data_IF_358065072017
#
_entry.id   IF_358065072017
#
_cell.length_a   1.000
_cell.length_b   1.000
_cell.length_c   1.000
_cell.angle_alpha   90.00
_cell.angle_beta   90.00
_cell.angle_gamma   90.00
#
_symmetry.space_group_name_H-M   'P 1'
#
loop_
_entity.id
_entity.type
_entity.pdbx_description
1 polymer ?
#
# COMPACT_ATOMS: atom_id res chain seq x y z
N UNK A 1 -33.67 9.60 -15.00
CA UNK A 1 -32.35 10.38 -14.64
C UNK A 1 -31.48 9.01 -14.44
N UNK A 2 -30.49 8.29 -14.93
CA UNK A 2 -30.75 6.87 -15.03
C UNK A 2 -29.35 7.03 -13.74
N UNK A 3 -29.58 6.04 -12.68
CA UNK A 3 -28.70 5.90 -11.78
C UNK A 3 -27.33 4.52 -12.30
N UNK A 4 -26.49 5.03 -12.68
CA UNK A 4 -25.04 4.12 -13.07
C UNK A 4 -24.75 3.54 -12.12
N UNK A 5 -25.37 2.50 -12.60
CA UNK A 5 -24.48 1.30 -11.68
C UNK A 5 -22.99 1.08 -11.93
N UNK A 6 -22.01 0.88 -10.76
CA UNK A 6 -21.18 0.58 -10.33
C UNK A 6 -20.73 -1.05 -10.81
N UNK A 7 -20.46 -1.25 -12.12
CA UNK A 7 -19.99 -2.62 -12.62
C UNK A 7 -18.56 -2.70 -11.87
N UNK A 8 -18.28 -4.05 -10.83
CA UNK A 8 -17.55 -4.39 -10.46
C UNK A 8 -16.39 -5.26 -11.69
N UNK A 9 -15.67 -4.86 -11.74
CA UNK A 9 -14.27 -5.19 -12.31
C UNK A 9 -14.24 -6.46 -11.39
N UNK A 10 -13.43 -7.67 -12.06
CA UNK A 10 -13.96 -9.06 -11.70
C UNK A 10 -12.36 -9.24 -11.07
N UNK A 11 -12.37 -9.90 -9.87
CA UNK A 11 -10.86 -9.55 -8.60
C UNK A 11 -10.10 -10.69 -9.10
N UNK A 12 -10.02 -11.17 -10.17
CA UNK A 12 -8.55 -11.84 -10.62
C UNK A 12 -8.18 -11.39 -11.82
N UNK A 13 -6.93 -11.02 -11.76
CA UNK A 13 -5.95 -10.99 -12.88
C UNK A 13 -6.88 -11.47 -14.53
N UNK A 14 -7.36 -10.57 -14.92
CA UNK A 14 -8.27 -10.95 -16.12
C UNK A 14 -7.32 -10.97 -16.95
N UNK A 15 -6.74 -12.49 -17.59
CA UNK A 15 -5.39 -13.30 -18.13
C UNK A 15 -5.85 -12.91 -19.44
N UNK A 16 -6.55 -11.88 -20.20
CA UNK A 16 -7.13 -12.14 -21.33
C UNK A 16 -5.68 -11.06 -22.18
N UNK A 17 -4.74 -11.30 -22.31
CA UNK A 17 -3.16 -10.59 -22.54
C UNK A 17 -2.08 -11.40 -22.54
N UNK A 18 -2.57 -13.15 -22.28
CA UNK A 18 -1.40 -14.28 -22.07
C UNK A 18 -1.86 -14.83 -23.49
N UNK A 19 -0.82 -15.78 -23.87
CA UNK A 19 -0.55 -16.52 -25.42
C UNK A 19 -1.55 -17.87 -24.24
N UNK A 20 -2.30 -18.31 -25.20
CA UNK A 20 -2.89 -19.95 -24.21
C UNK A 20 -1.65 -20.86 -24.07
N UNK A 21 -2.15 -21.03 -22.49
CA UNK A 21 -1.44 -22.64 -21.88
C UNK A 21 -0.34 -23.42 -23.38
N UNK A 22 -0.89 -23.82 -24.14
CA UNK A 22 -0.42 -24.49 -25.76
C UNK A 22 0.35 -24.24 -25.65
N UNK A 23 1.01 -22.90 -25.62
CA UNK A 23 2.12 -22.74 -26.67
C UNK A 23 3.30 -22.29 -25.24
N UNK A 24 3.15 -22.84 -23.97
CA UNK A 24 4.22 -22.96 -23.02
C UNK A 24 4.50 -23.73 -22.35
N UNK A 25 3.83 -25.04 -22.93
CA UNK A 25 4.32 -26.39 -22.84
C UNK A 25 5.90 -27.02 -23.76
N UNK A 26 5.79 -25.92 -24.79
CA UNK A 26 6.97 -26.20 -25.61
C UNK A 26 8.07 -25.78 -25.08
N UNK A 27 8.03 -24.89 -24.37
CA UNK A 27 9.13 -23.85 -23.77
C UNK A 27 10.20 -24.04 -22.43
N UNK A 28 9.07 -25.11 -21.88
CA UNK A 28 9.37 -25.69 -20.49
C UNK A 28 11.16 -26.26 -20.28
N UNK A 29 11.48 -27.00 -21.32
CA UNK A 29 12.59 -27.49 -21.50
C UNK A 29 13.64 -26.66 -21.78
N UNK A 30 13.36 -25.50 -22.33
CA UNK A 30 14.73 -24.24 -23.04
C UNK A 30 15.05 -23.38 -21.39
N UNK A 31 13.63 -23.36 -20.84
CA UNK A 31 14.25 -22.54 -19.68
C UNK A 31 15.25 -23.29 -18.21
N UNK A 32 14.93 -24.93 -18.65
CA UNK A 32 15.76 -25.59 -17.41
C UNK A 32 17.27 -25.69 -17.56
N UNK A 33 17.99 -25.05 -18.52
CA UNK A 33 19.55 -24.95 -18.74
C UNK A 33 20.24 -24.24 -17.82
N UNK A 34 20.92 -24.07 -17.21
CA UNK A 34 21.66 -24.29 -16.18
C UNK A 34 22.08 -22.26 -16.46
N UNK A 35 22.37 -21.75 -17.41
CA UNK A 35 22.61 -20.51 -18.22
C UNK A 35 21.58 -19.56 -17.66
N UNK A 36 20.25 -19.80 -17.53
CA UNK A 36 18.79 -19.64 -17.18
C UNK A 36 18.84 -19.54 -15.55
N UNK A 37 18.92 -20.07 -15.24
CA UNK A 37 19.43 -20.14 -13.56
C UNK A 37 19.65 -18.72 -12.99
N UNK A 38 19.18 -17.61 -12.65
CA UNK A 38 19.61 -16.65 -11.99
C UNK A 38 20.36 -17.07 -10.91
N UNK A 39 21.47 -16.53 -10.95
CA UNK A 39 22.45 -16.59 -9.55
C UNK A 39 21.78 -16.01 -8.44
N UNK A 40 21.14 -17.12 -7.40
CA UNK A 40 20.74 -16.25 -6.25
C UNK A 40 21.76 -16.09 -4.88
N UNK A 41 22.76 -15.30 -5.40
CA UNK A 41 24.07 -14.91 -4.51
C UNK A 41 24.19 -13.26 -4.68
N UNK A 42 24.12 -13.16 -3.85
CA UNK A 42 23.97 -11.15 -3.99
C UNK A 42 23.13 -10.38 -4.87
N UNK A 43 22.06 -9.95 -4.40
CA UNK A 43 21.25 -8.63 -5.22
C UNK A 43 21.08 -7.58 -4.28
N UNK A 44 22.27 -6.62 -4.57
CA UNK A 44 21.46 -4.91 -4.31
C UNK A 44 20.82 -5.12 -5.27
N UNK A 45 18.76 -5.24 -4.69
CA UNK A 45 17.92 -4.53 -5.40
C UNK A 45 17.67 -4.63 -7.15
N UNK A 46 16.92 -6.13 -7.54
CA UNK A 46 16.59 -6.69 -8.41
C UNK A 46 15.95 -5.49 -9.00
N UNK A 47 16.02 -4.61 -10.09
CA UNK A 47 15.14 -4.09 -10.92
C UNK A 47 14.22 -5.08 -11.92
N UNK A 48 12.79 -5.04 -11.39
CA UNK A 48 12.23 -5.48 -12.63
C UNK A 48 11.34 -4.90 -13.13
N UNK A 49 11.32 -4.89 -14.55
CA UNK A 49 10.29 -4.41 -15.50
C UNK A 49 9.11 -5.17 -15.26
N UNK A 50 8.02 -4.69 -16.10
CA UNK A 50 6.14 -5.59 -16.40
C UNK A 50 6.74 -6.95 -17.51
N UNK A 51 7.64 -6.69 -18.33
CA UNK A 51 7.71 -8.13 -18.79
C UNK A 51 8.86 -9.23 -18.11
N UNK A 52 9.57 -8.98 -17.38
CA UNK A 52 10.29 -9.80 -16.04
C UNK A 52 9.49 -10.15 -14.77
N UNK A 53 8.81 -9.23 -14.45
CA UNK A 53 7.76 -9.58 -13.20
C UNK A 53 6.42 -10.56 -13.88
N UNK A 54 5.67 -10.33 -15.35
CA UNK A 54 4.70 -10.94 -15.79
C UNK A 54 5.39 -12.21 -16.03
N UNK A 55 6.28 -12.87 -16.64
CA UNK A 55 7.15 -13.75 -16.25
C UNK A 55 7.25 -14.54 -15.37
N UNK A 56 8.10 -14.37 -14.58
CA UNK A 56 7.80 -14.43 -12.94
C UNK A 56 7.09 -15.00 -12.51
N UNK A 57 5.42 -14.38 -12.60
CA UNK A 57 4.60 -14.84 -11.87
C UNK A 57 3.50 -15.65 -12.69
N UNK A 58 3.87 -15.56 -14.27
CA UNK A 58 3.27 -17.23 -14.89
C UNK A 58 4.10 -18.40 -14.08
N UNK A 59 5.24 -17.97 -13.84
CA UNK A 59 6.09 -19.63 -13.80
C UNK A 59 5.98 -19.69 -11.77
N UNK A 60 4.65 -19.05 -11.30
CA UNK A 60 4.38 -19.22 -9.78
C UNK A 60 5.43 -18.48 -8.86
N UNK A 61 6.18 -17.27 -8.98
CA UNK A 61 7.13 -16.65 -8.23
C UNK A 61 5.84 -16.12 -7.68
N UNK A 62 6.34 -15.85 -6.19
CA UNK A 62 5.67 -14.95 -5.45
C UNK A 62 6.35 -13.85 -4.48
N UNK A 63 7.48 -14.42 -4.52
CA UNK A 63 8.80 -14.08 -3.56
C UNK A 63 9.31 -12.44 -4.61
N UNK A 64 9.40 -11.82 -4.14
CA UNK A 64 9.83 -10.47 -4.85
C UNK A 64 10.01 -9.07 -3.17
N UNK A 65 10.50 -9.76 -2.39
CA UNK A 65 11.39 -9.00 -1.70
C UNK A 65 12.62 -8.26 -1.81
N UNK A 66 12.46 -7.25 -1.70
CA UNK A 66 13.51 -6.09 -1.72
C UNK A 66 13.93 -5.72 -3.16
N UNK A 67 12.62 -6.34 -4.32
CA UNK A 67 12.45 -5.86 -5.17
C UNK A 67 12.25 -4.26 -5.87
N UNK A 68 12.94 -3.74 -6.76
CA UNK A 68 12.83 -2.29 -7.15
C UNK A 68 11.44 -2.81 -8.30
N UNK A 69 10.13 -2.49 -8.35
CA UNK A 69 9.61 -2.20 -9.30
C UNK A 69 9.47 -1.03 -10.17
N UNK A 70 9.84 -1.22 -11.69
CA UNK A 70 9.94 -0.04 -12.50
C UNK A 70 8.74 -0.24 -13.70
N UNK A 71 8.28 0.71 -13.55
CA UNK A 71 7.16 1.05 -14.58
C UNK A 71 5.92 -0.17 -14.62
N UNK A 72 5.51 -0.62 -13.51
CA UNK A 72 4.85 -1.73 -13.44
C UNK A 72 3.57 -0.79 -12.98
N UNK A 73 2.21 -1.15 -14.03
CA UNK A 73 0.65 -0.91 -13.76
C UNK A 73 0.14 -2.06 -13.13
N UNK A 74 0.67 -2.01 -11.17
CA UNK A 74 -0.45 -2.46 -10.39
C UNK A 74 -2.08 -1.95 -9.94
N UNK A 75 -2.14 -0.70 -11.01
CA UNK A 75 -3.33 -0.53 -10.67
C UNK A 75 -4.59 -1.57 -10.66
N UNK A 76 -5.23 -1.52 -9.44
CA UNK A 76 -6.82 -2.38 -9.52
C UNK A 76 -6.15 -3.66 -9.39
N UNK A 77 -4.99 -4.30 -9.46
CA UNK A 77 -4.41 -5.32 -9.32
C UNK A 77 -4.25 -5.71 -7.45
N UNK A 78 -4.71 -7.28 -7.61
CA UNK A 78 -4.68 -8.17 -6.37
C UNK A 78 -2.99 -8.67 -6.27
N UNK A 79 -2.50 -8.11 -5.28
CA UNK A 79 -1.29 -8.24 -4.60
C UNK A 79 -1.05 -9.24 -3.55
N UNK A 80 -2.02 -9.94 -2.66
CA UNK A 80 -2.05 -10.44 -1.53
C UNK A 80 -1.12 -11.72 -1.56
N UNK A 81 -1.04 -12.28 -2.88
CA UNK A 81 -0.27 -13.51 -2.38
C UNK A 81 1.44 -13.33 -2.85
N UNK A 82 1.86 -12.22 -2.77
CA UNK A 82 3.27 -11.73 -2.87
C UNK A 82 3.30 -11.37 -1.91
N UNK A 83 4.73 -11.81 -1.87
CA UNK A 83 5.69 -11.31 -0.44
C UNK A 83 6.68 -10.31 -0.71
N UNK A 84 6.45 -9.04 -0.57
CA UNK A 84 7.05 -7.92 -1.39
C UNK A 84 7.87 -6.94 0.38
N UNK A 85 8.47 -7.53 0.72
CA UNK A 85 8.99 -7.36 2.34
C UNK A 85 10.10 -6.26 1.74
N UNK A 86 10.41 -4.91 1.70
CA UNK A 86 11.51 -4.34 1.50
C UNK A 86 11.67 -3.76 0.08
N UNK A 87 10.05 -3.82 -0.73
CA UNK A 87 10.48 -3.30 -2.55
C UNK A 87 10.05 -2.29 -2.19
N UNK A 88 11.03 -1.50 -2.94
CA UNK A 88 10.50 -0.82 -3.78
C UNK A 88 9.52 0.02 -5.34
N UNK A 89 8.26 0.24 -4.41
CA UNK A 89 7.06 0.15 -5.77
C UNK A 89 7.42 1.87 -6.52
N UNK A 90 8.22 2.84 -5.77
CA UNK A 90 8.22 4.49 -6.17
C UNK A 90 8.18 4.46 -7.78
N UNK A 91 8.45 3.75 -8.56
CA UNK A 91 7.89 3.88 -10.55
C UNK A 91 7.29 3.15 -10.68
N UNK A 92 6.27 2.31 -9.70
CA UNK A 92 5.10 1.74 -10.41
C UNK A 92 3.44 2.58 -10.07
N UNK A 93 2.81 1.76 -10.86
CA UNK A 93 1.06 2.20 -10.31
C UNK A 93 0.67 1.91 -9.40
N UNK A 94 -0.10 2.01 -8.48
CA UNK A 94 -0.91 0.60 -7.04
C UNK A 94 -2.67 1.23 -7.06
N UNK A 95 -2.97 2.72 -7.86
CA UNK A 95 -4.12 3.33 -7.59
C UNK A 95 -5.04 1.79 -7.59
N UNK A 96 -5.84 2.08 -6.42
CA UNK A 96 -6.88 0.63 -6.11
C UNK A 96 -6.73 -0.71 -6.10
N UNK A 97 -5.26 -1.12 -5.64
CA UNK A 97 -5.00 -2.12 -5.85
C UNK A 97 -4.96 -2.74 -4.24
N UNK A 98 -5.02 -4.23 -4.52
CA UNK A 98 -5.39 -4.68 -3.40
C UNK A 98 -4.12 -5.35 -2.64
N UNK A 99 -3.34 -5.00 -1.75
CA UNK A 99 -2.84 -5.19 -0.42
C UNK A 99 -3.06 -5.57 1.30
N UNK A 100 -4.22 -6.08 0.98
CA UNK A 100 -4.91 -6.41 2.39
C UNK A 100 -3.88 -7.90 3.05
N UNK A 101 -3.79 -7.20 4.48
CA UNK A 101 -3.02 -8.10 5.23
C UNK A 101 -1.58 -8.55 4.53
N UNK A 102 -1.08 -7.86 3.90
CA UNK A 102 0.22 -8.39 3.31
C UNK A 102 1.17 -7.66 4.35
N UNK A 103 2.50 -7.97 4.72
CA UNK A 103 3.14 -7.59 5.77
C UNK A 103 4.52 -6.65 4.44
N UNK A 104 4.55 -5.30 4.46
CA UNK A 104 4.91 -4.37 3.69
C UNK A 104 5.62 -3.69 4.39
N UNK A 105 6.55 -4.42 5.53
CA UNK A 105 7.88 -3.94 6.07
C UNK A 105 8.59 -3.55 5.37
N UNK A 106 9.23 -2.87 5.71
CA UNK A 106 10.16 -1.59 5.24
C UNK A 106 10.08 -1.25 3.54
N UNK A 107 8.87 -1.47 2.98
CA UNK A 107 8.62 -1.14 1.52
C UNK A 107 8.33 0.51 1.25
N UNK A 108 8.91 1.11 0.45
CA UNK A 108 8.89 2.27 -0.37
C UNK A 108 7.81 2.43 -0.84
N UNK A 109 6.78 3.48 -0.51
CA UNK A 109 5.80 3.95 -1.46
C UNK A 109 5.84 5.88 -1.46
N UNK A 110 7.33 5.91 -1.24
CA UNK A 110 7.25 7.65 -0.87
C UNK A 110 6.96 8.09 -2.09
N UNK A 111 6.06 8.69 -2.20
CA UNK A 111 5.32 10.10 -3.20
C UNK A 111 4.50 9.51 -3.96
N UNK A 112 4.60 8.15 -3.92
CA UNK A 112 3.36 7.31 -4.96
C UNK A 112 2.05 7.73 -4.90
N UNK A 113 1.12 7.32 -5.90
CA UNK A 113 -0.36 7.59 -5.71
C UNK A 113 -0.75 6.32 -5.44
N UNK A 114 -1.41 5.93 -4.28
CA UNK A 114 -2.00 4.49 -3.47
C UNK A 114 -3.53 5.08 -3.60
N UNK A 115 -3.71 5.97 -4.08
CA UNK A 115 -5.33 6.11 -3.48
C UNK A 115 -6.55 5.13 -3.72
N UNK A 116 -7.31 4.67 -3.18
CA UNK A 116 -8.20 4.00 -2.73
C UNK A 116 -7.86 2.15 -2.86
N UNK A 117 -6.46 2.81 -2.75
CA UNK A 117 -6.16 1.39 -2.35
C UNK A 117 -6.26 0.32 -1.09
N UNK A 118 -6.65 -0.96 -0.99
CA UNK A 118 -7.21 -1.63 0.17
C UNK A 118 -5.77 -2.18 1.01
N UNK A 119 -5.15 -1.50 2.20
CA UNK A 119 -4.31 -1.82 2.92
C UNK A 119 -5.13 -2.45 4.15
N UNK A 120 -5.75 -2.53 4.36
CA UNK A 120 -6.55 -3.17 5.77
C UNK A 120 -5.69 -4.50 6.14
N UNK A 121 -5.41 -4.26 7.39
CA UNK A 121 -4.68 -5.23 8.45
C UNK A 121 -3.51 -5.61 7.31
N UNK A 122 -2.68 -5.09 6.91
CA UNK A 122 -1.51 -5.13 5.87
C UNK A 122 -0.58 -3.96 7.27
N UNK A 123 0.83 -4.91 7.43
CA UNK A 123 1.76 -3.92 8.34
C UNK A 123 2.89 -3.35 7.56
N UNK A 124 3.16 -1.96 8.10
CA UNK A 124 3.38 -1.03 7.28
C UNK A 124 4.73 -0.55 8.56
N UNK A 125 5.18 -1.50 9.07
CA UNK A 125 6.64 -1.14 9.82
C UNK A 125 7.58 -0.84 9.20
N UNK A 126 8.53 0.49 9.54
CA UNK A 126 9.98 1.18 9.13
C UNK A 126 9.36 1.60 7.37
N UNK A 127 7.81 1.17 7.10
CA UNK A 127 7.65 1.66 5.56
C UNK A 127 8.20 3.03 5.48
N UNK A 128 8.61 3.48 3.92
CA UNK A 128 8.27 4.62 3.90
C UNK A 128 7.55 5.21 2.86
N UNK A 129 6.50 6.09 3.63
CA UNK A 129 5.40 6.37 2.63
C UNK A 129 5.22 7.72 2.88
N UNK A 130 6.25 8.51 2.99
CA UNK A 130 6.06 10.15 3.12
C UNK A 130 5.50 10.66 2.02
N UNK A 131 4.73 11.69 2.04
CA UNK A 131 4.71 12.30 0.32
C UNK A 131 3.45 11.44 -0.09
N UNK A 132 3.49 10.65 0.18
CA UNK A 132 2.31 9.51 -0.68
C UNK A 132 0.44 10.05 -0.59
N UNK A 133 0.01 9.66 -1.56
CA UNK A 133 -1.32 10.33 -1.45
C UNK A 133 -2.12 8.84 -1.44
N UNK A 134 -2.73 8.47 0.07
CA UNK A 134 -3.48 7.86 0.39
C UNK A 134 -5.47 7.83 0.47
N UNK A 135 -5.69 9.15 -0.71
CA UNK A 135 -6.62 9.62 -0.41
C UNK A 135 -8.14 8.31 -0.96
N UNK A 136 -9.08 8.69 0.06
CA UNK A 136 -9.80 7.60 0.27
C UNK A 136 -9.45 6.07 0.15
N UNK A 137 -8.39 5.58 0.66
CA UNK A 137 -7.30 4.48 0.97
C UNK A 137 -8.47 3.69 1.86
N UNK A 138 -8.75 1.96 1.96
CA UNK A 138 -8.93 1.14 3.06
C UNK A 138 -7.88 0.72 3.63
N UNK A 139 -7.61 1.53 5.18
CA UNK A 139 -6.46 1.37 6.12
C UNK A 139 -7.19 0.37 7.77
N UNK A 140 -8.28 0.13 7.55
CA UNK A 140 -8.83 -0.55 8.70
C UNK A 140 -8.06 -1.45 9.71
N UNK A 141 -7.63 -0.89 10.53
CA UNK A 141 -7.09 -1.76 11.80
C UNK A 141 -5.43 -2.55 10.54
N UNK A 142 -5.07 -1.49 9.96
CA UNK A 142 -3.83 -1.48 10.08
C UNK A 142 -2.52 -1.04 10.74
N UNK A 143 -1.15 -1.54 10.88
CA UNK A 143 0.16 -1.29 11.27
C UNK A 143 0.76 -0.26 10.95
N UNK A 144 0.65 0.98 11.42
CA UNK A 144 1.69 2.22 10.81
C UNK A 144 2.25 2.71 12.25
N UNK A 145 2.25 1.88 12.97
CA UNK A 145 3.21 2.16 14.41
C UNK A 145 4.97 2.57 14.23
N UNK A 146 5.08 3.56 14.36
CA UNK A 146 6.50 4.45 14.41
C UNK A 146 6.57 4.56 12.55
N UNK A 147 5.82 4.70 11.72
CA UNK A 147 5.71 5.13 10.54
C UNK A 147 6.07 6.65 10.17
N UNK A 148 6.13 6.79 9.25
CA UNK A 148 6.71 8.60 8.70
C UNK A 148 5.59 8.49 7.58
N UNK A 149 4.39 9.25 7.64
CA UNK A 149 3.54 9.79 7.33
C UNK A 149 4.01 11.34 6.63
N UNK A 150 5.06 11.64 7.25
CA UNK A 150 4.92 13.28 6.77
C UNK A 150 4.52 14.18 5.06
N UNK A 151 3.83 14.83 5.69
CA UNK A 151 3.31 15.50 4.22
C UNK A 151 2.62 14.31 3.15
N UNK A 152 2.01 13.39 3.64
CA UNK A 152 0.49 12.30 3.34
C UNK A 152 -0.81 12.93 3.06
N UNK A 153 -1.05 12.68 1.62
CA UNK A 153 -2.58 12.65 1.93
C UNK A 153 -3.53 11.25 2.72
N UNK A 154 -4.04 11.24 3.12
CA UNK A 154 -5.33 10.66 3.85
C UNK A 154 -6.59 11.37 4.00
N UNK A 155 -7.06 12.34 2.83
CA UNK A 155 -8.10 12.35 3.44
C UNK A 155 -9.35 11.68 2.43
N UNK A 156 -10.40 11.66 3.55
CA UNK A 156 -11.62 10.42 3.59
C UNK A 156 -10.82 8.97 3.70
N UNK A 157 -10.00 8.84 3.93
CA UNK A 157 -9.68 7.53 4.49
C UNK A 157 -9.76 6.94 5.69
N UNK A 158 -10.14 5.51 5.25
CA UNK A 158 -10.66 4.46 6.55
C UNK A 158 -9.50 4.27 7.23
N UNK A 159 -9.17 4.57 8.57
CA UNK A 159 -8.07 4.11 9.47
C UNK A 159 -8.79 3.65 10.83
N UNK A 160 -10.71 3.44 10.62
CA UNK A 160 -10.49 2.59 11.98
C UNK A 160 -10.04 1.75 12.43
N UNK A 161 -9.44 1.12 13.50
CA UNK A 161 -8.76 0.54 14.63
C UNK A 161 -7.23 0.56 14.28
N UNK A 162 -7.00 1.32 13.46
CA UNK A 162 -5.16 1.85 12.74
C UNK A 162 -4.64 2.07 14.16
N UNK A 163 -3.34 0.96 13.83
CA UNK A 163 -2.26 1.17 15.09
C UNK A 163 -1.77 2.82 14.51
N UNK A 164 -1.60 3.42 14.87
CA UNK A 164 -0.65 4.72 14.40
C UNK A 164 0.32 5.15 15.79
N UNK A 165 0.62 4.16 16.82
CA UNK A 165 1.15 4.35 18.02
C UNK A 165 2.60 5.06 17.45
N UNK A 166 3.28 6.31 18.19
CA UNK A 166 4.58 6.52 17.69
C UNK A 166 4.49 7.22 15.99
N UNK A 167 3.95 7.32 15.36
CA UNK A 167 3.66 7.84 13.78
C UNK A 167 3.76 9.00 13.67
N UNK A 168 4.62 9.66 12.82
CA UNK A 168 5.19 10.96 12.49
C UNK A 168 4.26 11.17 11.26
N UNK A 169 2.92 11.91 11.89
CA UNK A 169 1.72 12.55 10.48
C UNK A 169 1.84 14.36 10.92
N UNK A 170 3.32 14.72 10.78
CA UNK A 170 3.25 16.21 10.43
C UNK A 170 3.06 16.51 8.91
N UNK A 171 2.45 17.69 9.32
CA UNK A 171 1.49 18.37 7.93
C UNK A 171 0.35 17.24 7.00
N UNK A 172 0.09 16.09 7.52
CA UNK A 172 -0.71 15.07 6.91
C UNK A 172 -1.67 15.66 6.46
N UNK A 173 -2.33 15.50 5.66
CA UNK A 173 -4.02 15.75 5.32
C UNK A 173 -4.58 14.54 5.71
N UNK A 174 -5.39 14.62 7.03
CA UNK A 174 -6.70 13.73 7.02
C UNK A 174 -7.92 14.20 7.29
N UNK A 175 -8.38 15.54 6.57
CA UNK A 175 -9.80 15.70 6.12
C UNK A 175 -10.64 14.73 5.71
N UNK A 176 -11.74 14.41 6.57
CA UNK A 176 -12.86 13.80 6.53
C UNK A 176 -12.68 12.52 6.76
N UNK A 177 -10.94 11.54 7.39
CA UNK A 177 -11.13 10.97 7.61
C UNK A 177 -11.97 9.92 8.48
N UNK A 178 -11.83 8.48 8.98
CA UNK A 178 -12.33 7.92 9.48
C UNK A 178 -11.16 7.03 10.48
N UNK A 179 -11.08 7.77 11.92
CA UNK A 179 -9.93 7.55 12.53
C UNK A 179 -10.59 6.79 14.26
N UNK A 180 -12.12 6.03 14.03
CA UNK A 180 -12.87 5.31 14.63
C UNK A 180 -11.90 4.48 15.70
N UNK A 181 -11.46 4.25 17.22
CA UNK A 181 -10.54 3.70 17.94
C UNK A 181 -9.09 3.54 17.36
N UNK A 182 -8.79 4.18 16.76
CA UNK A 182 -7.21 4.50 16.25
C UNK A 182 -6.31 4.51 17.42
N UNK A 183 -5.53 4.24 17.50
CA UNK A 183 -4.03 4.31 18.45
C UNK A 183 -3.39 5.09 17.56
N UNK A 184 -3.72 6.76 18.18
CA UNK A 184 -2.58 7.23 18.11
C UNK A 184 -1.89 7.46 19.29
N UNK A 185 -1.03 6.48 20.05
CA UNK A 185 -0.50 7.18 21.49
C UNK A 185 1.09 7.65 20.86
N UNK A 186 1.19 8.82 21.42
CA UNK A 186 2.67 9.31 21.07
C UNK A 186 2.99 10.33 19.78
N UNK A 187 1.68 10.04 18.83
CA UNK A 187 1.76 10.41 17.74
C UNK A 187 2.56 11.37 17.24
N UNK A 188 2.69 12.16 16.44
CA UNK A 188 3.00 13.35 15.68
C UNK A 188 2.24 14.15 14.91
N UNK A 189 0.90 14.47 15.30
CA UNK A 189 0.04 15.27 14.46
C UNK A 189 0.57 16.83 14.13
N UNK A 190 1.88 17.11 14.16
CA UNK A 190 2.28 19.06 14.23
C UNK A 190 1.39 19.39 13.08
N UNK A 191 0.78 20.09 12.59
CA UNK A 191 0.20 20.38 11.29
C UNK A 191 -0.58 20.03 10.56
N UNK A 192 -0.80 18.67 11.13
CA UNK A 192 -2.16 17.69 10.61
C UNK A 192 -3.08 18.56 10.00
N UNK A 193 -4.12 18.28 9.03
CA UNK A 193 -5.25 18.54 9.01
C UNK A 193 -6.25 17.80 9.20
N UNK A 194 -7.13 18.02 10.27
CA UNK A 194 -8.04 16.72 11.31
C UNK A 194 -9.52 17.23 10.43
N UNK A 195 -9.69 18.32 10.02
CA UNK A 195 -11.11 18.48 9.27
C UNK A 195 -11.94 17.85 9.33
N UNK A 196 -12.71 17.33 10.08
CA UNK A 196 -14.44 16.84 9.40
C UNK A 196 -14.19 15.27 9.94
N UNK A 197 -12.58 14.80 10.74
CA UNK A 197 -12.38 13.76 11.33
C UNK A 197 -13.10 13.07 12.08
N UNK A 198 -13.31 11.86 11.93
CA UNK A 198 -13.94 11.07 13.15
C UNK A 198 -13.06 10.20 13.71
N UNK A 199 -12.52 11.33 15.22
CA UNK A 199 -11.75 9.94 16.14
C UNK A 199 -12.28 9.49 17.57
N UNK A 200 -13.65 9.16 17.34
CA UNK A 200 -14.46 8.35 18.43
C UNK A 200 -13.75 7.23 18.78
N UNK A 201 -13.05 7.63 19.99
CA UNK A 201 -12.45 6.37 20.51
C UNK A 201 -10.87 6.06 20.29
N UNK A 202 -10.52 6.81 19.46
CA UNK A 202 -9.32 7.44 19.72
C UNK A 202 -8.48 7.53 20.55
N UNK A 203 -7.26 6.65 20.44
CA UNK A 203 -6.59 6.85 21.06
C UNK A 203 -4.99 7.71 21.40
N UNK A 204 -5.17 9.55 21.78
CA UNK A 204 -4.55 10.33 21.72
C UNK A 204 -3.58 10.77 22.75
N UNK A 205 -3.35 9.81 23.66
CA UNK A 205 -2.45 9.75 25.02
C UNK A 205 -0.81 9.92 24.26
N UNK A 206 0.20 11.19 24.81
CA UNK A 206 0.91 11.62 24.54
C UNK A 206 1.52 12.30 22.74
N UNK A 207 -0.01 12.18 22.37
CA UNK A 207 -0.10 12.49 20.71
C UNK A 207 0.54 14.01 20.74
N UNK A 208 1.06 14.50 19.75
CA UNK A 208 1.88 15.82 20.17
C UNK A 208 0.81 16.67 18.63
N UNK A 209 -0.66 17.33 19.12
CA UNK A 209 -1.23 18.08 18.34
C UNK A 209 -1.44 19.26 18.06
N UNK A 210 -0.20 20.32 18.84
CA UNK A 210 0.15 21.48 18.03
C UNK A 210 0.05 21.46 17.15
N UNK A 211 -0.66 22.77 16.93
CA UNK A 211 -0.96 23.63 15.23
C UNK A 211 -1.86 22.30 14.34
N UNK A 212 -2.63 21.57 15.10
CA UNK A 212 -3.53 20.52 13.86
C UNK A 212 -4.48 21.39 14.05
N UNK A 213 -5.34 21.03 12.93
CA UNK A 213 -6.13 21.75 12.17
C UNK A 213 -7.57 21.03 12.63
N UNK A 214 -8.44 20.62 13.93
CA UNK A 214 -9.11 19.82 14.76
C UNK A 214 -10.62 20.68 14.31
N UNK A 215 -10.49 21.34 13.53
CA UNK A 215 -12.11 21.94 13.25
C UNK A 215 -13.58 20.78 12.57
N UNK A 216 -14.27 21.12 12.98
CA UNK A 216 -15.30 19.68 12.82
C UNK A 216 -15.10 18.20 12.89
N UNK A 217 -13.88 17.97 14.07
CA UNK A 217 -13.52 16.56 14.27
C UNK A 217 -14.46 16.29 15.09
N UNK A 218 -15.00 15.24 14.96
CA UNK A 218 -15.33 14.32 16.14
C UNK A 218 -14.67 13.84 17.09
N UNK A 219 -13.83 14.48 18.20
CA UNK A 219 -13.09 13.99 18.81
C UNK A 219 -13.61 12.67 19.90
N UNK A 220 -12.40 12.51 20.31
CA UNK A 220 -12.44 11.43 21.37
C UNK A 220 -12.98 11.27 22.82
N UNK A 221 -14.40 10.55 23.44
CA UNK A 221 -15.20 10.68 24.30
C UNK A 221 -14.44 9.53 25.43
#
# INVERSE_FOLDING_TARGET
MHLRHYQSLPSKLSLLAFPSTNFLRRLIPMFNKPENRINTKHFPREKLNYKDFSNAYKLERRNFKNVVFFGIPFKEIDLRELSVQGADFRFASLEGAVLAGLDLTGVNFSGMSLSRCDLRGSILYQSKIFGANLDGALLNSVNLAQANLTNTILSGADLGDANLSKAILVNTNLAWANLNSANLQGANLQGANLYGADLYGANLNKAKTKTANIKAARLPV
#
